data_IF_223562982508
#
_entry.id   IF_223562982508
#
_cell.length_a   1.000
_cell.length_b   1.000
_cell.length_c   1.000
_cell.angle_alpha   90.00
_cell.angle_beta   90.00
_cell.angle_gamma   90.00
#
_symmetry.space_group_name_H-M   'P 1'
#
loop_
_entity.id
_entity.type
_entity.pdbx_description
1 polymer ?
#
# COMPACT_ATOMS: atom_id res chain seq x y z
N UNK A 1 7.14 -0.10 5.22
CA UNK A 1 5.56 -0.03 5.52
C UNK A 1 4.96 0.29 6.84
N UNK A 2 5.77 -0.44 8.19
CA UNK A 2 5.42 0.28 9.52
C UNK A 2 4.68 2.05 9.31
N UNK A 3 4.95 2.50 8.60
CA UNK A 3 4.04 4.25 8.44
C UNK A 3 2.83 4.12 7.80
N UNK A 4 2.66 3.33 6.70
CA UNK A 4 1.68 3.33 5.93
C UNK A 4 0.51 2.45 6.98
N UNK A 5 0.83 0.85 7.58
CA UNK A 5 0.32 0.48 8.00
C UNK A 5 -0.54 0.79 9.25
N UNK A 6 0.56 1.28 10.49
CA UNK A 6 0.09 2.40 11.62
C UNK A 6 -1.00 3.33 10.89
N UNK A 7 -1.15 3.73 9.80
CA UNK A 7 -2.29 4.79 9.34
C UNK A 7 -3.33 4.22 8.71
N UNK A 8 -3.72 2.62 8.56
CA UNK A 8 -4.68 2.22 8.05
C UNK A 8 -5.58 2.32 8.88
N UNK A 9 -6.66 2.64 8.70
CA UNK A 9 -7.88 2.43 9.82
C UNK A 9 -8.76 3.31 8.98
N UNK A 10 -10.51 3.34 10.05
CA UNK A 10 -11.32 3.18 9.22
C UNK A 10 -11.59 4.86 8.32
N UNK A 11 -11.67 5.35 7.85
CA UNK A 11 -11.94 6.78 7.20
C UNK A 11 -10.39 7.49 6.85
N UNK A 12 -9.54 6.50 6.80
CA UNK A 12 -8.66 7.02 5.67
C UNK A 12 -8.33 6.64 4.27
N UNK A 13 -7.86 7.86 3.57
CA UNK A 13 -8.32 7.89 1.93
C UNK A 13 -6.82 7.26 1.61
N UNK A 14 -6.57 7.03 1.00
CA UNK A 14 -5.13 6.19 -0.22
C UNK A 14 -4.32 7.12 -0.30
N UNK A 15 -4.55 8.10 -0.86
CA UNK A 15 -3.71 9.74 -1.29
C UNK A 15 -3.06 10.00 -0.14
N UNK A 16 -3.60 9.52 1.08
CA UNK A 16 -3.08 10.58 2.69
C UNK A 16 -1.71 9.40 2.66
N UNK A 17 -2.31 7.57 2.49
CA UNK A 17 -1.64 7.01 2.77
C UNK A 17 -0.12 7.08 2.03
N UNK A 18 -0.49 7.23 -0.04
CA UNK A 18 0.42 7.12 -0.66
C UNK A 18 1.38 8.73 0.01
N UNK A 19 1.03 9.59 -0.31
CA UNK A 19 2.00 11.00 0.71
C UNK A 19 2.99 10.31 1.71
N UNK A 20 2.14 10.04 2.73
CA UNK A 20 3.08 9.41 4.32
C UNK A 20 4.02 8.48 3.54
N UNK A 21 3.91 7.63 2.53
CA UNK A 21 4.87 6.69 2.42
C UNK A 21 5.81 7.36 1.66
N UNK A 22 5.75 8.25 0.56
CA UNK A 22 6.45 9.15 -0.48
C UNK A 22 7.62 10.40 0.79
N UNK A 23 6.79 10.38 1.23
CA UNK A 23 7.45 11.15 2.76
C UNK A 23 8.55 10.92 3.36
N UNK A 24 7.96 9.39 3.70
CA UNK A 24 9.27 8.68 4.38
C UNK A 24 10.08 8.44 3.40
N UNK A 25 10.73 8.01 1.81
CA UNK A 25 11.28 7.88 0.93
C UNK A 25 12.39 8.94 0.63
N UNK A 26 11.60 10.28 0.71
CA UNK A 26 12.37 11.47 0.85
C UNK A 26 13.13 11.52 2.38
N UNK A 27 12.56 11.46 2.93
CA UNK A 27 13.70 11.83 4.43
C UNK A 27 14.50 10.44 4.47
N UNK A 28 14.71 9.85 3.71
CA UNK A 28 15.64 8.59 3.98
C UNK A 28 16.42 9.03 3.05
N UNK A 29 16.64 9.79 1.66
CA UNK A 29 17.45 10.52 0.87
C UNK A 29 17.38 9.29 -0.17
N UNK A 30 16.24 8.21 -0.49
CA UNK A 30 16.13 7.63 -1.37
C UNK A 30 16.18 8.40 -2.88
N UNK A 31 17.28 7.77 -3.79
CA UNK A 31 17.63 8.25 -5.48
C UNK A 31 15.80 8.91 -6.01
N UNK A 32 15.31 9.90 -6.63
CA UNK A 32 14.15 9.80 -7.11
C UNK A 32 13.13 9.53 -6.69
N UNK A 33 12.50 9.97 -5.30
CA UNK A 33 11.50 9.20 -4.34
C UNK A 33 10.00 9.77 -4.82
N UNK A 34 10.31 10.71 -5.83
CA UNK A 34 9.52 10.73 -6.72
C UNK A 34 8.47 9.14 -8.23
N UNK A 35 9.79 8.54 -8.09
CA UNK A 35 9.32 7.72 -8.56
C UNK A 35 8.98 6.56 -8.26
N UNK A 36 8.96 6.32 -6.80
CA UNK A 36 8.41 5.72 -6.38
C UNK A 36 6.82 5.18 -6.67
N UNK A 37 6.45 4.08 -7.22
CA UNK A 37 4.96 3.84 -6.97
C UNK A 37 4.08 3.18 -5.71
N UNK A 38 3.22 3.84 -5.22
CA UNK A 38 2.69 3.40 -4.10
C UNK A 38 1.40 3.06 -4.03
N UNK A 39 0.70 1.88 -4.41
CA UNK A 39 -0.06 1.73 -5.41
C UNK A 39 -1.18 0.76 -4.12
N UNK A 40 -2.45 0.34 -3.49
CA UNK A 40 -3.47 -0.09 -2.94
C UNK A 40 -4.64 -0.71 -3.98
N UNK A 41 -4.99 -1.86 -3.42
CA UNK A 41 -5.80 -2.45 -4.28
C UNK A 41 -6.81 -3.47 -3.44
N UNK A 42 -7.94 -3.77 -3.60
CA UNK A 42 -8.89 -4.98 -2.59
C UNK A 42 -7.96 -6.82 -2.92
N UNK A 43 -7.86 -7.21 -1.95
CA UNK A 43 -8.57 -8.66 -2.25
C UNK A 43 -8.96 -9.32 -1.72
N UNK A 44 -9.34 -10.32 -2.13
CA UNK A 44 -10.24 -11.56 -1.85
C UNK A 44 -10.79 -13.14 -2.83
N UNK A 45 -11.80 -12.66 -3.09
CA UNK A 45 -11.80 -14.02 -4.52
C UNK A 45 -10.98 -14.09 -5.26
N UNK A 46 -10.78 -12.09 -6.23
CA UNK A 46 -10.32 -11.67 -7.10
C UNK A 46 -8.54 -11.36 -6.37
N UNK A 47 -7.59 -11.26 -7.22
CA UNK A 47 -6.13 -11.20 -6.85
C UNK A 47 -6.10 -9.45 -6.82
N UNK A 48 -6.83 -8.77 -7.41
CA UNK A 48 -7.05 -7.42 -7.14
C UNK A 48 -8.69 -7.19 -7.72
N UNK A 49 -9.28 -6.70 -6.52
CA UNK A 49 -10.35 -6.20 -6.65
C UNK A 49 -10.42 -4.73 -7.26
N UNK A 50 -10.48 -4.46 -8.34
CA UNK A 50 -10.51 -3.18 -9.12
C UNK A 50 -11.84 -2.22 -8.59
N UNK A 51 -10.81 -0.89 -8.49
CA UNK A 51 -12.04 -0.02 -8.22
C UNK A 51 -13.05 0.04 -9.01
N UNK A 52 -14.21 0.19 -7.62
CA UNK A 52 -15.62 0.69 -8.10
C UNK A 52 -15.43 1.82 -8.90
N UNK A 53 -16.64 1.95 -9.90
CA UNK A 53 -16.85 2.91 -10.50
C UNK A 53 -18.00 3.81 -9.49
N UNK A 54 -18.13 4.82 -9.69
CA UNK A 54 -19.22 5.36 -8.80
C UNK A 54 -20.45 5.13 -10.00
N UNK A 55 -21.61 5.17 -9.60
CA UNK A 55 -23.07 5.27 -10.58
C UNK A 55 -23.08 5.78 -12.06
N UNK A 56 -22.19 6.71 -11.69
CA UNK A 56 -22.02 7.32 -13.24
C UNK A 56 -20.91 7.06 -13.80
N UNK A 57 -20.16 6.20 -13.47
CA UNK A 57 -19.06 5.30 -14.33
C UNK A 57 -17.64 6.03 -14.30
N UNK A 58 -17.41 6.82 -12.72
CA UNK A 58 -16.44 7.67 -12.12
C UNK A 58 -15.58 6.50 -12.05
N UNK A 59 -14.40 6.41 -12.04
CA UNK A 59 -13.05 5.74 -11.07
C UNK A 59 -13.59 6.31 -9.66
N UNK A 60 -13.68 5.07 -8.79
CA UNK A 60 -13.64 6.05 -7.37
C UNK A 60 -12.20 6.22 -7.05
N UNK A 61 -11.47 7.78 -7.18
CA UNK A 61 -9.90 7.52 -7.18
C UNK A 61 -9.40 8.38 -6.00
N UNK A 62 -10.05 8.23 -4.84
CA UNK A 62 -9.70 8.58 -3.25
C UNK A 62 -10.50 8.02 -2.37
N UNK A 63 -10.43 6.49 -2.51
CA UNK A 63 -11.45 5.77 -1.72
C UNK A 63 -10.69 5.60 -0.30
N UNK A 64 -11.66 5.52 0.96
CA UNK A 64 -10.88 5.14 2.21
C UNK A 64 -11.43 4.27 2.45
N UNK A 65 -10.53 3.90 3.63
CA UNK A 65 -10.81 2.51 4.15
C UNK A 65 -11.96 2.81 5.46
N UNK A 66 -12.51 1.12 4.72
CA UNK A 66 -13.57 1.00 5.81
C UNK A 66 -13.43 -0.49 6.56
N UNK A 67 -14.12 -0.66 7.67
CA UNK A 67 -13.65 -1.82 8.33
C UNK A 67 -14.51 -3.43 7.92
N UNK A 68 -13.66 -4.17 7.33
CA UNK A 68 -13.57 -5.57 7.36
C UNK A 68 -13.01 -5.18 5.56
N UNK A 69 -12.44 -4.12 5.39
CA UNK A 69 -11.85 -4.47 3.88
C UNK A 69 -10.49 -5.06 3.95
N UNK A 70 -10.01 -5.63 2.91
CA UNK A 70 -8.63 -6.32 3.07
C UNK A 70 -8.11 -5.55 1.81
N UNK A 71 -7.04 -5.20 2.09
CA UNK A 71 -6.27 -4.05 1.49
C UNK A 71 -4.96 -4.60 1.02
N UNK A 72 -4.16 -4.55 -0.25
CA UNK A 72 -3.09 -4.92 -0.25
C UNK A 72 -2.23 -3.85 -0.60
N UNK A 73 -1.24 -3.43 0.05
CA UNK A 73 -0.58 -2.15 -0.09
C UNK A 73 1.16 -2.63 -0.94
N UNK A 74 1.43 -2.29 -2.06
CA UNK A 74 2.67 -2.36 -2.52
C UNK A 74 3.05 -0.77 -2.65
N UNK A 75 4.99 -1.18 -2.79
CA UNK A 75 5.38 -0.52 -2.79
C UNK A 75 6.54 -1.06 -3.44
N UNK A 76 7.03 0.25 -5.03
CA UNK A 76 7.98 0.03 -5.65
C UNK A 76 8.73 1.23 -5.79
N UNK A 77 10.13 0.73 -5.28
CA UNK A 77 10.99 1.12 -6.04
C UNK A 77 11.60 1.05 -7.37
N UNK A 78 11.58 1.52 -9.01
CA UNK A 78 12.20 0.82 -9.56
C UNK A 78 13.43 0.72 -9.61
N UNK A 79 14.13 1.95 -8.91
CA UNK A 79 15.77 1.91 -9.09
C UNK A 79 16.44 2.00 -10.22
N UNK A 80 17.27 1.42 -10.26
CA UNK A 80 18.16 1.45 -11.19
C UNK A 80 18.30 0.58 -12.41
N UNK A 81 19.72 0.08 -13.11
CA UNK A 81 19.92 -1.19 -13.94
C UNK A 81 20.40 -2.20 -12.66
N UNK A 82 20.63 -2.03 -11.90
CA UNK A 82 21.10 -2.81 -11.13
C UNK A 82 20.38 -3.41 -9.86
N UNK A 83 19.42 -2.52 -9.37
CA UNK A 83 18.52 -2.65 -8.54
C UNK A 83 16.98 -2.28 -8.36
N UNK A 84 16.03 -2.99 -8.01
CA UNK A 84 14.90 -2.73 -7.82
C UNK A 84 14.52 -3.38 -6.55
N UNK A 85 13.16 -2.68 -6.20
CA UNK A 85 12.86 -3.19 -4.40
C UNK A 85 11.41 -3.15 -5.08
N UNK A 86 10.99 -4.20 -4.52
CA UNK A 86 8.76 -4.12 -4.60
C UNK A 86 8.82 -5.12 -3.41
N UNK A 87 8.23 -4.56 -2.38
CA UNK A 87 7.01 -5.09 -1.28
C UNK A 87 5.79 -4.84 -0.99
N UNK A 88 5.84 -5.92 -1.24
CA UNK A 88 3.68 -6.09 -0.90
C UNK A 88 3.63 -6.54 0.74
N UNK A 89 2.18 -6.40 1.34
CA UNK A 89 1.82 -6.97 2.34
C UNK A 89 0.39 -6.77 2.04
N UNK A 90 -0.39 -7.16 3.33
CA UNK A 90 -2.33 -7.64 2.83
C UNK A 90 -2.27 -7.24 4.86
N UNK A 91 -3.21 -6.29 4.74
CA UNK A 91 -4.12 -6.37 5.73
C UNK A 91 -5.22 -6.22 5.83
N UNK A 92 -5.96 -6.81 6.90
CA UNK A 92 -7.32 -6.79 7.13
C UNK A 92 -7.81 -5.25 8.02
N UNK A 93 -8.78 -4.20 7.51
CA UNK A 93 -9.28 -3.49 7.87
C UNK A 93 -9.83 -3.57 9.38
N UNK A 94 -9.01 -3.48 10.57
CA UNK A 94 -9.97 -3.47 11.66
C UNK A 94 -11.38 -1.98 12.30
N UNK A 95 -11.50 -2.19 12.98
CA UNK A 95 -12.21 -1.29 14.03
C UNK A 95 -11.50 -0.10 13.93
N UNK A 96 -10.32 0.11 14.58
CA UNK A 96 -9.26 0.66 15.28
C UNK A 96 -7.70 0.66 14.55
N UNK A 97 -7.54 -0.20 13.46
CA UNK A 97 -6.25 -0.06 12.98
C UNK A 97 -5.94 -1.50 12.01
N UNK A 98 -5.14 -1.77 11.04
CA UNK A 98 -5.30 -2.53 10.55
C UNK A 98 -4.28 -3.94 11.15
N UNK A 99 -4.86 -5.01 10.38
CA UNK A 99 -4.35 -6.12 11.08
C UNK A 99 -3.44 -7.31 9.92
N UNK A 100 -2.13 -7.24 9.51
CA UNK A 100 -1.59 -7.86 8.39
C UNK A 100 -1.73 -9.79 8.70
N UNK A 101 -2.04 -10.08 7.63
CA UNK A 101 -2.12 -11.24 7.36
C UNK A 101 -0.44 -12.06 7.34
N UNK A 102 0.04 -11.57 7.18
CA UNK A 102 1.76 -12.09 7.18
C UNK A 102 2.71 -11.75 8.23
N UNK A 103 3.11 -12.65 8.69
CA UNK A 103 4.13 -12.30 9.84
C UNK A 103 5.69 -12.29 9.60
N UNK A 104 5.89 -12.46 8.08
CA UNK A 104 7.26 -12.42 8.08
C UNK A 104 7.94 -10.82 8.08
N UNK A 105 8.82 -10.72 8.51
CA UNK A 105 9.21 -9.16 8.50
C UNK A 105 9.91 -8.77 7.24
N UNK A 106 10.26 -7.76 6.94
CA UNK A 106 10.35 -7.24 5.96
C UNK A 106 11.93 -7.18 5.14
N UNK A 107 12.29 -8.21 6.24
CA UNK A 107 13.82 -8.97 5.58
C UNK A 107 13.90 -9.39 4.46
N UNK A 108 14.91 -9.15 3.01
CA UNK A 108 14.92 -9.63 2.20
C UNK A 108 15.09 -11.42 1.64
N UNK A 109 14.17 -11.89 1.49
CA UNK A 109 13.86 -13.11 1.17
C UNK A 109 14.87 -13.16 0.15
N UNK A 110 16.24 -14.12 0.32
CA UNK A 110 17.56 -13.64 -0.13
C UNK A 110 17.81 -15.53 -0.97
N UNK A 111 16.62 -16.33 -0.68
CA UNK A 111 17.15 -17.78 -0.46
C UNK A 111 18.15 -18.20 0.53
N UNK A 112 18.80 -20.11 0.02
CA UNK A 112 19.70 -20.16 0.90
C UNK A 112 20.75 -19.31 -0.24
#
# INVERSE_FOLDING_TARGET
>A
MRPIENAIRPGTGITKLQQLGLEVYRKMGVPRPESVLIFFHGLGLSHMDLEENTPDGTPLGDWVMEPGMVVATHLLWPGGAKERIWLEDVALVGQDGAEPFFSWDFDPITGP
#
